data_IF_180660122395
#
_entry.id   IF_180660122395
#
_cell.length_a   1.000
_cell.length_b   1.000
_cell.length_c   1.000
_cell.angle_alpha   90.00
_cell.angle_beta   90.00
_cell.angle_gamma   90.00
#
_symmetry.space_group_name_H-M   'P 1'
#
loop_
_entity.id
_entity.type
_entity.pdbx_description
1 polymer ?
#
# COMPACT_ATOMS: atom_id res chain seq x y z
N UNK A 1 29.25 -1.57 -27.16
CA UNK A 1 28.53 -1.86 -25.84
C UNK A 1 26.83 -2.43 -26.65
N UNK A 2 27.06 -3.65 -26.71
CA UNK A 2 25.71 -4.27 -27.30
C UNK A 2 24.56 -3.89 -26.33
N UNK A 3 23.31 -4.10 -26.87
CA UNK A 3 21.81 -3.40 -25.93
C UNK A 3 21.67 -5.12 -25.40
N UNK A 4 20.80 -5.19 -24.24
CA UNK A 4 20.87 -6.55 -24.21
C UNK A 4 18.96 -6.65 -25.00
N UNK A 5 18.36 -7.55 -24.97
CA UNK A 5 17.60 -7.68 -25.68
C UNK A 5 16.41 -7.29 -25.26
N UNK A 6 15.41 -6.74 -26.04
CA UNK A 6 14.22 -5.90 -25.53
C UNK A 6 13.43 -6.96 -24.46
N UNK A 7 13.00 -6.78 -23.16
CA UNK A 7 12.21 -7.67 -22.85
C UNK A 7 10.55 -7.33 -23.20
N UNK A 8 9.61 -7.33 -22.21
CA UNK A 8 7.79 -6.98 -22.90
C UNK A 8 7.74 -5.79 -22.85
N UNK A 9 7.05 -5.38 -24.16
CA UNK A 9 6.66 -4.33 -24.67
C UNK A 9 5.59 -3.77 -23.66
N UNK A 10 5.40 -2.82 -23.44
CA UNK A 10 4.04 -2.21 -22.72
C UNK A 10 2.72 -2.12 -23.62
N UNK A 11 2.54 -2.78 -24.63
CA UNK A 11 1.71 -3.04 -25.60
C UNK A 11 1.27 -4.85 -25.30
N UNK A 12 2.41 -5.60 -25.35
CA UNK A 12 2.17 -6.99 -24.98
C UNK A 12 1.59 -6.99 -23.07
N UNK A 13 2.46 -6.13 -22.02
CA UNK A 13 1.88 -6.16 -21.06
C UNK A 13 0.23 -5.54 -20.80
N UNK A 14 -0.14 -4.53 -21.35
CA UNK A 14 -1.44 -4.00 -21.53
C UNK A 14 -2.42 -5.20 -22.00
N UNK A 15 -1.98 -5.77 -23.44
CA UNK A 15 -2.46 -6.78 -23.61
C UNK A 15 -3.21 -8.58 -22.78
N UNK A 16 -1.94 -8.47 -21.89
CA UNK A 16 -1.79 -9.37 -20.58
C UNK A 16 -2.95 -9.15 -19.80
N UNK A 17 -2.61 -7.69 -19.03
CA UNK A 17 -3.81 -7.21 -18.04
C UNK A 17 -4.84 -7.44 -18.63
N UNK A 18 -5.43 -6.78 -19.92
CA UNK A 18 -6.54 -7.00 -20.53
C UNK A 18 -6.91 -8.73 -20.35
N UNK A 19 -6.09 -9.49 -20.76
CA UNK A 19 -6.99 -11.05 -20.68
C UNK A 19 -7.08 -11.31 -18.78
N UNK A 20 -5.67 -10.73 -18.26
CA UNK A 20 -5.97 -11.64 -16.91
C UNK A 20 -7.17 -10.82 -16.33
N UNK A 21 -7.54 -9.87 -16.23
CA UNK A 21 -9.00 -9.06 -16.30
C UNK A 21 -10.18 -9.83 -16.14
N UNK A 22 -10.06 -10.98 -17.29
CA UNK A 22 -11.12 -11.51 -17.58
C UNK A 22 -11.41 -13.08 -16.79
N UNK A 23 -9.76 -13.42 -16.27
CA UNK A 23 -9.75 -14.73 -15.84
C UNK A 23 -10.77 -14.99 -14.58
N UNK A 24 -10.90 -16.65 -14.39
CA UNK A 24 -11.81 -17.05 -13.55
C UNK A 24 -11.28 -16.58 -12.05
N UNK A 25 -9.68 -16.38 -11.80
CA UNK A 25 -9.35 -16.26 -10.94
C UNK A 25 -9.50 -14.54 -9.86
N UNK A 26 -9.58 -13.93 -11.27
CA UNK A 26 -9.63 -12.48 -11.22
C UNK A 26 -11.42 -12.07 -10.82
N UNK A 27 -12.01 -12.87 -11.31
CA UNK A 27 -13.29 -12.74 -10.97
C UNK A 27 -13.86 -13.05 -10.10
N UNK A 28 -12.97 -14.45 -9.18
CA UNK A 28 -13.30 -14.78 -7.86
C UNK A 28 -12.65 -13.86 -6.60
N UNK A 29 -11.97 -12.97 -7.36
CA UNK A 29 -11.30 -11.92 -6.13
C UNK A 29 -12.68 -11.17 -5.83
N UNK A 30 -13.84 -10.64 -6.48
CA UNK A 30 -14.75 -9.81 -6.66
C UNK A 30 -15.76 -9.69 -5.07
N UNK A 31 -15.68 -10.94 -4.26
CA UNK A 31 -16.60 -10.78 -3.23
C UNK A 31 -15.61 -10.37 -1.84
N UNK A 32 -14.34 -11.15 -2.25
CA UNK A 32 -13.08 -10.87 -1.55
C UNK A 32 -12.36 -9.39 -1.18
N UNK A 33 -12.89 -8.67 -2.40
CA UNK A 33 -12.75 -7.20 -2.19
C UNK A 33 -14.03 -6.27 -1.97
N UNK A 34 -15.11 -6.49 -1.87
CA UNK A 34 -15.85 -5.99 -1.49
C UNK A 34 -16.35 -6.00 0.03
N UNK A 35 -15.85 -7.06 0.28
CA UNK A 35 -16.10 -7.78 1.85
C UNK A 35 -15.00 -7.03 2.72
N UNK A 36 -13.75 -6.67 2.20
CA UNK A 36 -12.41 -6.49 2.32
C UNK A 36 -13.16 -4.68 2.63
N UNK A 37 -13.48 -3.96 1.58
CA UNK A 37 -13.45 -2.35 1.57
C UNK A 37 -14.61 -2.56 2.51
N UNK A 38 -15.40 -3.03 3.10
CA UNK A 38 -16.70 -2.18 3.71
C UNK A 38 -17.60 -1.22 3.38
N UNK A 39 -18.26 -1.35 4.68
CA UNK A 39 -19.49 0.05 4.14
C UNK A 39 -18.51 1.07 5.57
N UNK A 40 -18.39 0.69 6.18
CA UNK A 40 -17.73 1.61 7.44
C UNK A 40 -16.72 2.31 7.07
N UNK A 41 -16.79 3.10 5.95
CA UNK A 41 -15.28 4.18 6.05
C UNK A 41 -15.86 5.59 6.75
N UNK A 42 -15.38 6.09 7.98
CA UNK A 42 -15.40 7.28 8.54
C UNK A 42 -14.31 8.20 7.70
N UNK A 43 -14.88 9.55 7.15
CA UNK A 43 -13.99 10.50 6.50
C UNK A 43 -12.88 10.60 7.56
N UNK A 44 -11.55 11.17 6.84
CA UNK A 44 -10.46 11.45 7.45
C UNK A 44 -10.52 13.10 7.75
N UNK A 45 -11.43 13.68 7.42
CA UNK A 45 -11.39 15.04 7.17
C UNK A 45 -12.62 15.53 8.08
N UNK A 46 -12.71 16.59 8.81
CA UNK A 46 -13.88 16.95 9.37
C UNK A 46 -15.09 16.97 8.31
N UNK A 47 -14.87 17.59 7.16
CA UNK A 47 -15.71 18.28 6.47
C UNK A 47 -15.29 16.94 4.88
N UNK A 48 -16.58 17.12 4.11
CA UNK A 48 -16.02 16.33 2.45
C UNK A 48 -15.40 17.49 2.28
N UNK A 49 -14.92 17.03 0.97
CA UNK A 49 -14.00 17.75 0.01
C UNK A 49 -15.09 19.13 -0.93
N UNK A 50 -14.44 20.41 -0.78
CA UNK A 50 -15.39 21.18 -1.71
C UNK A 50 -14.80 21.49 -3.33
N UNK A 51 -15.39 20.77 -4.14
CA UNK A 51 -15.08 21.00 -5.28
C UNK A 51 -14.11 22.28 -6.33
N UNK A 52 -14.78 23.74 -5.37
CA UNK A 52 -14.19 24.93 -5.28
C UNK A 52 -13.17 25.88 -4.90
N UNK A 53 -12.62 24.91 -3.49
CA UNK A 53 -11.80 25.42 -2.91
C UNK A 53 -10.95 24.03 -2.84
N UNK A 54 -11.00 22.78 -2.37
CA UNK A 54 -10.02 21.53 -2.39
C UNK A 54 -9.12 21.50 -3.48
N UNK A 55 -8.62 22.06 -4.34
CA UNK A 55 -8.32 22.17 -5.70
C UNK A 55 -6.46 21.82 -5.36
N UNK A 56 -5.42 21.48 -6.72
CA UNK A 56 -4.03 21.34 -6.89
C UNK A 56 -3.70 22.78 -6.55
N UNK A 57 -4.16 23.80 -6.84
CA UNK A 57 -4.07 25.14 -6.52
C UNK A 57 -4.15 25.52 -5.48
N UNK A 58 -4.71 25.18 -4.04
CA UNK A 58 -4.86 25.21 -2.92
C UNK A 58 -3.99 24.22 -2.18
N UNK A 59 -3.34 23.29 -2.71
CA UNK A 59 -2.88 22.28 -1.75
C UNK A 59 -1.48 23.13 -1.26
N UNK A 60 -1.23 22.57 0.39
CA UNK A 60 -0.02 22.67 0.89
C UNK A 60 0.98 21.33 0.86
N UNK A 61 2.09 21.47 1.07
CA UNK A 61 2.66 20.19 1.35
C UNK A 61 3.52 20.35 2.67
N UNK A 62 3.45 20.17 3.21
CA UNK A 62 4.33 19.62 4.82
C UNK A 62 5.67 18.55 4.34
N UNK A 63 6.74 18.83 4.32
CA UNK A 63 7.87 17.49 4.80
C UNK A 63 9.12 17.66 5.59
N UNK A 64 9.48 16.55 5.52
CA UNK A 64 10.39 16.69 6.95
C UNK A 64 11.53 15.68 6.49
N UNK A 65 12.52 15.76 6.97
CA UNK A 65 13.90 14.67 6.54
C UNK A 65 14.18 14.21 7.43
N UNK A 66 14.23 13.01 7.64
CA UNK A 66 14.37 11.87 8.59
C UNK A 66 15.97 11.99 8.38
N UNK A 67 16.57 11.47 9.76
CA UNK A 67 17.76 11.94 10.23
C UNK A 67 18.89 10.32 9.68
N UNK A 68 19.73 10.71 9.07
CA UNK A 68 20.34 9.29 8.39
C UNK A 68 20.81 7.62 9.12
N UNK A 69 20.74 8.20 10.16
CA UNK A 69 20.60 7.13 11.53
C UNK A 69 19.43 6.19 11.93
N UNK A 70 18.36 7.22 11.42
CA UNK A 70 16.85 6.65 11.67
C UNK A 70 16.63 5.97 9.84
N UNK A 71 17.05 6.89 9.29
CA UNK A 71 16.98 6.13 7.78
C UNK A 71 17.31 4.55 7.51
N UNK A 72 18.65 4.42 7.88
CA UNK A 72 19.32 3.28 8.28
C UNK A 72 18.43 2.45 8.64
N UNK A 73 18.18 2.57 9.87
CA UNK A 73 17.24 1.57 10.57
C UNK A 73 15.92 1.36 9.76
N UNK A 74 15.96 2.31 9.29
CA UNK A 74 13.88 2.19 8.37
C UNK A 74 14.01 1.00 7.11
N UNK A 75 15.39 1.46 6.44
CA UNK A 75 15.68 0.72 5.15
C UNK A 75 16.29 -0.76 5.35
N UNK A 76 16.69 -1.12 6.37
CA UNK A 76 17.66 -2.31 6.52
C UNK A 76 16.88 -3.13 8.21
N UNK A 77 17.50 -2.58 9.17
CA UNK A 77 17.53 -3.21 10.62
C UNK A 77 16.15 -3.57 10.96
N UNK A 78 14.89 -2.57 10.61
CA UNK A 78 13.88 -2.96 11.35
C UNK A 78 12.92 -3.99 10.30
N UNK A 79 13.47 -4.06 8.96
CA UNK A 79 12.81 -4.94 7.63
C UNK A 79 13.27 -6.26 8.13
N UNK A 80 14.62 -6.36 8.23
CA UNK A 80 15.11 -7.39 8.76
C UNK A 80 14.89 -7.99 9.66
N UNK A 81 14.92 -7.61 11.17
CA UNK A 81 14.22 -7.60 12.04
C UNK A 81 12.96 -8.44 12.30
N UNK A 82 11.79 -7.73 11.79
CA UNK A 82 10.10 -7.75 11.37
C UNK A 82 9.68 -8.78 10.37
N UNK A 83 10.85 -9.36 9.32
CA UNK A 83 10.66 -10.23 7.69
C UNK A 83 9.74 -9.14 7.26
N UNK A 84 9.83 -7.72 7.18
CA UNK A 84 8.77 -7.58 6.27
C UNK A 84 9.47 -6.35 5.05
N UNK A 85 8.70 -5.49 4.50
CA UNK A 85 9.26 -4.73 3.19
C UNK A 85 9.50 -2.96 4.22
N UNK A 86 10.01 -1.79 3.53
CA UNK A 86 9.65 -1.06 4.42
C UNK A 86 8.35 -0.20 4.24
N UNK A 87 7.56 -0.42 3.60
CA UNK A 87 6.14 0.06 3.47
C UNK A 87 5.35 -0.38 4.65
N UNK A 88 5.38 -1.38 4.86
CA UNK A 88 5.30 -2.13 6.34
C UNK A 88 5.33 -1.51 7.40
N UNK A 89 6.71 -0.79 7.38
CA UNK A 89 7.12 -0.18 8.76
C UNK A 89 6.43 1.43 8.33
N UNK A 90 6.26 1.89 6.78
CA UNK A 90 5.47 3.26 7.07
C UNK A 90 4.19 3.11 7.08
N UNK A 91 3.44 2.08 6.59
CA UNK A 91 1.74 2.25 7.00
C UNK A 91 1.70 1.87 8.31
N UNK A 92 2.56 1.40 9.24
CA UNK A 92 1.89 1.35 10.66
C UNK A 92 2.47 2.45 11.32
N UNK A 93 3.58 3.06 10.77
CA UNK A 93 3.76 4.72 11.46
C UNK A 93 2.25 5.40 10.83
N UNK A 94 1.81 5.17 9.75
CA UNK A 94 0.73 6.33 9.29
C UNK A 94 -0.20 5.61 10.05
N UNK A 95 -0.46 4.36 10.22
CA UNK A 95 -1.74 3.99 10.95
C UNK A 95 -1.79 4.31 12.20
N UNK A 96 -0.47 3.94 13.68
CA UNK A 96 -0.56 4.83 14.50
C UNK A 96 -0.49 6.45 14.97
N UNK A 97 0.12 7.42 13.98
CA UNK A 97 -0.15 8.73 14.15
C UNK A 97 -1.14 8.74 13.75
N UNK A 98 -1.98 8.41 12.68
CA UNK A 98 -3.82 8.95 12.33
C UNK A 98 -4.41 8.11 13.73
N UNK A 99 -4.65 6.98 13.79
CA UNK A 99 -4.94 6.69 15.39
C UNK A 99 -4.64 7.37 16.42
N UNK A 100 -3.27 7.79 16.71
CA UNK A 100 -3.28 8.98 17.97
C UNK A 100 -3.82 10.00 17.74
N UNK A 101 -3.92 10.42 16.56
CA UNK A 101 -4.41 12.06 16.49
C UNK A 101 -5.77 12.01 16.52
N UNK A 102 -6.96 11.01 16.92
CA UNK A 102 -8.08 11.05 16.42
C UNK A 102 -8.42 10.72 18.19
N UNK A 103 -9.62 11.67 18.22
CA UNK A 103 -10.57 11.57 19.51
C UNK A 103 -11.24 10.51 19.57
N UNK A 104 -12.20 10.03 18.59
CA UNK A 104 -12.83 8.54 18.43
C UNK A 104 -11.84 7.64 18.32
N UNK A 105 -12.49 6.27 18.51
CA UNK A 105 -11.49 5.15 18.25
C UNK A 105 -12.21 4.72 16.90
N UNK A 106 -11.45 4.87 15.75
CA UNK A 106 -11.55 4.44 14.27
C UNK A 106 -11.49 2.92 13.99
N UNK A 107 -12.42 2.49 13.76
CA UNK A 107 -12.77 0.88 13.42
C UNK A 107 -11.58 0.46 12.37
N UNK A 108 -10.98 1.20 10.95
CA UNK A 108 -9.60 1.12 10.33
C UNK A 108 -9.32 2.49 9.61
N UNK A 109 -8.46 2.25 9.16
CA UNK A 109 -7.77 3.04 7.80
C UNK A 109 -7.63 2.69 6.85
N UNK A 110 -8.38 3.02 5.77
CA UNK A 110 -8.74 2.52 4.55
C UNK A 110 -7.56 3.76 3.66
N UNK A 111 -6.43 3.03 3.35
CA UNK A 111 -5.29 3.94 2.32
C UNK A 111 -5.83 3.44 1.17
N UNK A 112 -5.52 4.21 -0.04
CA UNK A 112 -5.01 3.68 -1.58
C UNK A 112 -3.73 3.87 -1.48
N UNK A 113 -2.77 2.76 -1.67
CA UNK A 113 -1.54 2.43 -2.25
C UNK A 113 -0.70 1.70 -3.53
N UNK A 114 0.12 2.96 -3.56
CA UNK A 114 0.58 2.90 -5.03
C UNK A 114 1.58 1.92 -5.32
N UNK A 115 1.89 0.66 -6.00
CA UNK A 115 2.84 0.50 -6.57
C UNK A 115 3.93 0.47 -7.44
N UNK A 116 4.53 0.16 -7.76
CA UNK A 116 5.29 0.14 -9.33
C UNK A 116 4.37 -0.67 -10.35
N UNK A 117 3.51 -1.22 -10.30
CA UNK A 117 2.87 -2.35 -11.10
C UNK A 117 3.00 -2.89 -12.26
N UNK A 118 4.61 -3.84 -11.56
CA UNK A 118 5.36 -4.53 -12.30
C UNK A 118 5.23 -6.01 -12.04
N UNK A 119 4.17 -6.05 -11.61
CA UNK A 119 3.83 -7.59 -11.07
C UNK A 119 4.16 -8.72 -12.00
N UNK A 120 5.01 -9.70 -11.46
CA UNK A 120 4.85 -11.26 -12.35
C UNK A 120 3.65 -11.31 -12.65
N UNK A 121 2.82 -11.25 -14.28
CA UNK A 121 1.53 -12.37 -14.97
C UNK A 121 1.93 -13.83 -15.62
N UNK A 122 1.27 -14.37 -15.06
CA UNK A 122 1.29 -15.66 -15.86
C UNK A 122 2.40 -16.82 -15.25
N UNK A 123 1.93 -17.82 -15.32
CA UNK A 123 2.97 -19.03 -14.74
C UNK A 123 4.30 -19.32 -15.60
N UNK A 124 4.25 -18.64 -16.30
CA UNK A 124 5.80 -18.82 -17.06
C UNK A 124 6.86 -17.95 -16.96
N UNK A 125 6.80 -16.98 -16.58
CA UNK A 125 7.71 -15.93 -15.74
C UNK A 125 8.56 -15.56 -17.40
N UNK A 126 7.66 -14.98 -18.21
CA UNK A 126 8.17 -14.87 -19.65
C UNK A 126 7.73 -13.14 -19.17
N UNK A 127 7.33 -12.51 -18.75
CA UNK A 127 7.46 -11.08 -18.41
C UNK A 127 8.39 -10.39 -17.98
N UNK A 128 9.42 -10.04 -18.74
CA UNK A 128 10.01 -8.97 -18.02
C UNK A 128 9.78 -7.43 -18.75
N UNK A 129 9.74 -6.30 -17.63
CA UNK A 129 9.56 -5.43 -17.24
C UNK A 129 10.54 -4.49 -17.19
N UNK A 130 11.55 -4.67 -16.78
CA UNK A 130 12.74 -4.50 -15.86
C UNK A 130 13.36 -2.98 -16.60
N UNK A 131 13.00 -2.83 -18.27
CA UNK A 131 13.35 -1.78 -19.14
C UNK A 131 12.56 -1.20 -19.90
N UNK A 132 11.34 -1.45 -19.84
CA UNK A 132 10.10 -1.45 -20.11
C UNK A 132 9.78 -0.41 -19.78
N UNK A 133 9.62 1.28 -20.53
CA UNK A 133 9.01 2.65 -20.48
C UNK A 133 7.10 2.95 -20.38
N UNK A 134 7.09 3.25 -19.20
CA UNK A 134 4.98 3.38 -20.04
C UNK A 134 4.70 3.05 -18.24
N UNK A 135 3.59 3.64 -18.45
CA UNK A 135 2.90 3.74 -17.10
C UNK A 135 2.61 2.39 -16.16
N UNK A 136 2.72 1.91 -15.97
CA UNK A 136 2.87 0.75 -14.76
C UNK A 136 2.50 1.29 -13.19
N UNK A 137 1.98 2.22 -12.72
CA UNK A 137 1.74 2.53 -11.36
C UNK A 137 0.57 1.60 -11.30
N UNK A 138 0.39 0.56 -10.21
CA UNK A 138 -1.06 0.49 -9.70
C UNK A 138 -1.52 0.82 -8.52
N UNK A 139 -2.65 0.87 -8.25
CA UNK A 139 -3.05 1.08 -6.67
C UNK A 139 -4.20 0.39 -6.55
N UNK A 140 -4.22 -0.03 -4.88
CA UNK A 140 -5.26 -0.82 -4.29
C UNK A 140 -5.08 -0.36 -2.93
N UNK A 141 -6.49 -0.39 -2.36
CA UNK A 141 -6.75 -0.12 -1.15
C UNK A 141 -6.28 -1.55 0.02
N UNK A 142 -5.92 -0.61 0.86
CA UNK A 142 -5.30 -1.82 1.75
C UNK A 142 -5.61 -1.01 3.70
N UNK A 143 -6.29 -1.81 4.44
CA UNK A 143 -6.95 -1.26 5.38
C UNK A 143 -6.34 -2.10 6.66
N UNK A 144 -5.92 -0.97 7.26
CA UNK A 144 -4.93 -0.91 8.95
C UNK A 144 -5.86 -0.55 9.93
N UNK A 145 -5.68 -1.07 11.35
CA UNK A 145 -5.99 -0.29 12.00
C UNK A 145 -5.21 -0.51 13.36
N UNK A 146 -4.69 0.17 14.96
CA UNK A 146 -4.54 -0.24 15.87
C UNK A 146 -4.94 -0.57 17.18
N UNK A 147 -6.43 -1.77 16.56
CA UNK A 147 -7.02 -1.76 17.80
C UNK A 147 -6.05 -2.74 18.84
N UNK A 148 -6.32 -2.52 20.25
CA UNK A 148 -5.45 -2.97 20.86
C UNK A 148 -4.32 -2.99 21.72
N UNK A 149 -3.60 -1.59 20.99
CA UNK A 149 -2.17 -0.85 20.83
C UNK A 149 -2.51 -0.18 21.45
N UNK A 150 -1.45 0.05 22.72
CA UNK A 150 -0.98 1.58 23.56
C UNK A 150 -0.32 2.29 22.66
N UNK A 151 -0.94 3.23 22.23
CA UNK A 151 -0.50 3.96 21.08
C UNK A 151 0.68 5.04 21.82
N UNK A 152 0.49 5.39 22.71
CA UNK A 152 1.30 6.02 24.25
C UNK A 152 2.62 5.68 23.98
N UNK A 153 2.46 4.33 24.80
CA UNK A 153 3.78 3.33 24.48
C UNK A 153 4.51 3.34 23.32
N UNK A 154 3.56 3.69 22.21
CA UNK A 154 4.43 3.51 20.70
C UNK A 154 4.97 4.40 20.41
N UNK A 155 5.11 5.80 20.82
CA UNK A 155 5.73 7.13 20.89
C UNK A 155 7.32 6.82 21.36
N UNK A 156 7.12 6.07 22.33
CA UNK A 156 8.23 5.55 23.42
C UNK A 156 9.39 4.88 22.47
N UNK A 157 8.97 4.26 21.00
CA UNK A 157 9.48 3.38 20.81
C UNK A 157 10.04 1.96 21.17
N UNK A 158 9.12 1.01 22.07
CA UNK A 158 9.22 0.29 22.89
C UNK A 158 8.45 -1.05 22.25
N UNK A 159 8.43 -2.30 23.42
CA UNK A 159 7.14 -2.79 22.60
C UNK A 159 6.04 -2.84 21.67
N UNK A 160 5.31 -2.02 22.16
CA UNK A 160 4.17 -1.83 21.15
C UNK A 160 4.34 -1.32 20.00
N UNK A 161 5.60 -0.61 19.98
CA UNK A 161 6.02 -0.01 18.26
C UNK A 161 5.53 -1.35 17.46
N UNK A 162 6.71 -2.52 17.87
CA UNK A 162 7.05 -3.89 17.44
C UNK A 162 5.53 -4.45 17.31
N UNK A 163 4.79 -4.40 18.43
CA UNK A 163 3.13 -5.17 18.08
C UNK A 163 2.50 -4.43 16.97
N UNK A 164 2.65 -3.01 16.93
CA UNK A 164 2.08 -2.27 15.61
C UNK A 164 2.15 -2.83 14.52
N UNK A 165 3.38 -2.91 14.23
CA UNK A 165 4.13 -3.02 13.59
C UNK A 165 3.68 -4.80 12.62
N UNK A 166 3.78 -5.42 13.59
CA UNK A 166 3.23 -7.20 13.63
C UNK A 166 2.02 -7.03 13.38
N UNK A 167 1.08 -6.12 13.85
CA UNK A 167 -0.45 -6.27 13.37
C UNK A 167 -0.42 -5.57 12.23
N UNK A 168 -0.25 -4.55 11.47
CA UNK A 168 -0.47 -3.82 10.39
C UNK A 168 0.40 -4.64 9.28
N UNK A 169 2.09 -5.23 9.86
CA UNK A 169 1.91 -6.33 8.65
C UNK A 169 1.22 -7.30 8.22
N UNK A 170 0.09 -7.83 9.09
CA UNK A 170 -0.52 -9.20 8.89
C UNK A 170 -1.53 -8.79 8.39
N UNK A 171 -2.55 -7.26 8.67
CA UNK A 171 -3.52 -6.76 8.22
C UNK A 171 -2.92 -6.71 6.64
N UNK A 172 -1.87 -6.38 6.20
CA UNK A 172 -1.60 -5.84 4.50
C UNK A 172 -1.49 -7.14 4.24
N UNK A 173 -1.35 -8.11 4.17
CA UNK A 173 -1.14 -9.82 4.10
C UNK A 173 -2.51 -9.99 3.34
N UNK A 174 -3.78 -9.69 4.25
CA UNK A 174 -4.95 -9.43 3.61
C UNK A 174 -5.92 -9.44 2.74
N UNK A 175 -4.76 -8.91 1.66
CA UNK A 175 -5.18 -7.88 0.54
C UNK A 175 -6.02 -9.37 -0.08
N UNK A 176 -6.81 -9.24 -1.07
CA UNK A 176 -7.23 -10.08 -2.31
C UNK A 176 -6.01 -10.57 -3.15
N UNK A 177 -6.18 -11.97 -3.36
CA UNK A 177 -5.12 -11.79 -4.62
C UNK A 177 -3.51 -11.56 -4.26
N UNK A 178 -3.10 -10.77 -3.15
CA UNK A 178 -2.01 -11.05 -2.42
C UNK A 178 -1.19 -9.77 -3.07
N UNK A 179 -1.71 -9.72 -4.37
CA UNK A 179 -0.86 -8.36 -5.06
C UNK A 179 -1.49 -7.08 -5.21
N UNK A 180 -2.82 -7.15 -5.26
CA UNK A 180 -3.75 -6.22 -5.40
C UNK A 180 -3.76 -5.91 -6.68
N UNK A 181 -3.01 -6.65 -7.78
CA UNK A 181 -3.32 -5.85 -8.92
C UNK A 181 -5.40 -6.74 -9.58
N UNK A 182 -5.75 -7.51 -9.10
CA UNK A 182 -6.93 -7.41 -9.05
C UNK A 182 -7.94 -6.45 -9.13
N UNK A 183 -7.49 -5.36 -7.90
CA UNK A 183 -8.60 -4.12 -7.43
C UNK A 183 -9.20 -3.36 -8.78
N UNK A 184 -7.70 -3.24 -9.62
CA UNK A 184 -7.77 -2.16 -11.13
C UNK A 184 -8.21 -3.04 -12.33
N UNK A 185 -8.15 -4.30 -12.11
CA UNK A 185 -8.40 -5.10 -13.26
C UNK A 185 -10.00 -5.44 -13.91
#
# INVERSE_FOLDING_TARGET
>A
PELDPVGTSFRRWAELLAADATGEHRVAELQDWLAFLGDDVKPLARRALDPAVDTARTLRRSSWVVPSEQAQALLGRVPVAFHCGVDDVLLAALTGAVAHGRREAISGLLIDVEGHGREPLGADGGVDLSRTVGWFTSAHPVRTNASGIDLAQVLDGGPAAGALLKAVKEQLRAVPGGDGLGYEL
#
